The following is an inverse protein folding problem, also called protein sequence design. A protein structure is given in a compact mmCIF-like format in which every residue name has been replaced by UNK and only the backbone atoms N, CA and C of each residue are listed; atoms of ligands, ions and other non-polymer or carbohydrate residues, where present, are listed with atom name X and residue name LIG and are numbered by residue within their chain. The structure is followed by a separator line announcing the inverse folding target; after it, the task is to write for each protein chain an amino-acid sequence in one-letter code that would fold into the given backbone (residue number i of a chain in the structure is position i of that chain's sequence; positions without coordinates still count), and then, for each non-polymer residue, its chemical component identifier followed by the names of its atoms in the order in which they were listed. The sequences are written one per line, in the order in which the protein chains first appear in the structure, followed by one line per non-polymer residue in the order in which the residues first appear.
data_IF_943276583422
#
_entry.id   IF_943276583422
#
_cell.length_a   1.000
_cell.length_b   1.000
_cell.length_c   1.000
_cell.angle_alpha   90.00
_cell.angle_beta   90.00
_cell.angle_gamma   90.00
#
_symmetry.space_group_name_H-M   'P 1'
#
loop_
_entity.id
_entity.type
_entity.pdbx_description
1 polymer ?
#
# COMPACT_ATOMS: atom_id res chain seq x y z
N UNK A 1 15.12 -36.72 -22.39
CA UNK A 1 16.08 -35.29 -22.01
C UNK A 1 15.63 -34.60 -22.28
N UNK A 2 15.40 -33.98 -22.93
CA UNK A 2 14.78 -32.44 -23.13
C UNK A 2 12.99 -32.12 -22.73
N UNK A 3 12.18 -33.04 -22.56
CA UNK A 3 10.68 -32.86 -22.02
C UNK A 3 10.73 -32.75 -20.12
N UNK A 4 11.93 -33.65 -19.83
CA UNK A 4 11.48 -33.18 -18.49
C UNK A 4 12.12 -31.62 -17.94
N UNK A 5 13.39 -31.68 -18.53
CA UNK A 5 14.31 -30.08 -17.93
C UNK A 5 12.88 -28.87 -18.31
N UNK A 6 12.75 -29.06 -19.79
CA UNK A 6 11.42 -28.00 -19.87
C UNK A 6 10.20 -28.21 -18.85
N UNK A 7 9.80 -28.98 -17.96
CA UNK A 7 8.71 -29.42 -17.61
C UNK A 7 8.63 -28.86 -15.86
N UNK A 8 10.27 -29.26 -15.51
CA UNK A 8 11.02 -28.61 -14.98
C UNK A 8 11.22 -27.13 -14.63
N UNK A 9 11.75 -26.14 -15.79
CA UNK A 9 11.61 -24.65 -15.96
C UNK A 9 10.28 -24.35 -15.80
N UNK A 10 9.41 -24.80 -16.53
CA UNK A 10 8.14 -24.50 -16.97
C UNK A 10 7.14 -24.50 -15.34
N UNK A 11 7.61 -25.44 -14.00
CA UNK A 11 7.32 -25.48 -12.71
C UNK A 11 7.65 -24.72 -11.69
N UNK A 12 9.10 -24.37 -11.85
CA UNK A 12 9.73 -22.90 -11.68
C UNK A 12 9.20 -21.76 -11.88
N UNK A 13 9.32 -21.36 -12.62
CA UNK A 13 8.42 -20.40 -13.44
C UNK A 13 7.01 -19.84 -12.65
N UNK A 14 6.03 -20.87 -12.80
CA UNK A 14 4.61 -20.99 -12.40
C UNK A 14 4.90 -21.29 -10.65
N UNK A 15 5.55 -21.23 -10.11
CA UNK A 15 5.62 -21.06 -8.57
C UNK A 15 6.29 -19.99 -8.31
N UNK A 16 7.45 -19.05 -9.07
CA UNK A 16 7.50 -17.54 -8.92
C UNK A 16 6.21 -17.03 -9.04
N UNK A 17 5.66 -17.14 -10.02
CA UNK A 17 4.81 -15.88 -10.13
C UNK A 17 3.13 -16.50 -9.27
N UNK A 18 3.64 -17.67 -8.53
CA UNK A 18 2.16 -17.94 -7.34
C UNK A 18 3.08 -17.65 -6.23
N UNK A 19 4.23 -17.68 -5.94
CA UNK A 19 4.82 -16.67 -5.22
C UNK A 19 4.80 -14.99 -5.52
N UNK A 20 4.91 -14.42 -6.25
CA UNK A 20 4.82 -13.19 -5.99
C UNK A 20 3.50 -12.62 -6.54
N UNK A 21 2.64 -13.37 -6.61
CA UNK A 21 0.85 -13.36 -6.33
C UNK A 21 0.79 -12.94 -4.96
N UNK A 22 0.78 -14.22 -4.58
CA UNK A 22 1.07 -14.27 -2.55
C UNK A 22 1.25 -12.87 -2.18
N UNK A 23 2.79 -12.56 -2.23
CA UNK A 23 3.11 -11.65 -1.62
C UNK A 23 2.52 -10.12 -1.80
N UNK A 24 2.30 -10.29 -3.49
CA UNK A 24 0.94 -8.63 -3.80
C UNK A 24 -0.24 -8.80 -3.04
N UNK A 25 -0.34 -9.89 -3.32
CA UNK A 25 -2.24 -10.04 -2.09
C UNK A 25 -2.09 -9.59 -0.44
N UNK A 26 -0.68 -10.50 0.12
CA UNK A 26 -0.23 -10.56 1.45
C UNK A 26 -0.06 -8.55 1.46
N UNK A 27 0.81 -7.85 0.85
CA UNK A 27 1.05 -6.30 0.70
C UNK A 27 -0.43 -5.89 0.80
N UNK A 28 -1.34 -5.72 -0.41
CA UNK A 28 -2.61 -5.05 -0.64
C UNK A 28 -3.22 -5.54 1.09
N UNK A 29 -3.22 -6.27 1.89
CA UNK A 29 -3.98 -6.63 2.65
C UNK A 29 -4.00 -5.97 3.91
N UNK A 30 -2.35 -5.66 4.28
CA UNK A 30 -1.33 -4.98 5.03
C UNK A 30 -2.01 -3.38 5.25
N UNK A 31 -2.24 -2.73 3.13
CA UNK A 31 -2.96 -1.75 3.37
C UNK A 31 -3.90 -1.64 3.42
N UNK A 32 -4.73 -2.38 3.24
CA UNK A 32 -6.16 -2.24 3.09
C UNK A 32 -6.33 -2.22 4.68
N UNK A 33 -5.51 -3.00 5.95
CA UNK A 33 -5.85 -3.33 7.12
C UNK A 33 -5.49 -1.54 7.33
N UNK A 34 -4.40 -1.37 7.41
CA UNK A 34 -3.88 0.09 7.97
C UNK A 34 -4.97 1.25 7.53
N UNK A 35 -5.42 1.21 6.38
CA UNK A 35 -6.34 2.42 5.28
C UNK A 35 -7.98 1.94 6.45
N UNK A 36 -8.16 0.93 6.59
CA UNK A 36 -9.89 0.61 7.19
C UNK A 36 -9.65 0.74 9.13
N UNK A 37 -8.23 1.06 9.69
CA UNK A 37 -8.29 1.07 10.96
C UNK A 37 -7.80 3.01 10.82
N UNK A 38 -7.70 3.59 10.27
CA UNK A 38 -7.57 5.37 10.11
C UNK A 38 -8.96 5.53 10.32
N UNK A 39 -9.30 6.74 11.33
CA UNK A 39 -10.52 7.57 11.06
C UNK A 39 -11.08 8.26 9.81
N UNK A 40 -12.58 7.91 9.05
CA UNK A 40 -13.10 8.12 8.37
C UNK A 40 -12.00 9.85 7.17
N UNK A 41 -11.67 10.71 8.50
CA UNK A 41 -11.00 11.86 7.66
C UNK A 41 -10.02 11.48 7.12
N UNK A 42 -8.70 10.79 8.26
CA UNK A 42 -7.75 9.85 7.56
C UNK A 42 -7.50 9.52 6.73
N UNK A 43 -8.47 8.61 6.43
CA UNK A 43 -8.58 7.44 5.44
C UNK A 43 -8.36 8.43 4.08
N UNK A 44 -9.76 9.84 4.24
CA UNK A 44 -9.93 10.21 2.54
C UNK A 44 -8.92 10.78 2.15
N UNK A 45 -7.91 11.69 3.35
CA UNK A 45 -6.66 12.77 3.15
C UNK A 45 -5.99 11.35 2.59
N UNK A 46 -5.29 10.38 3.14
CA UNK A 46 -4.29 9.61 2.45
C UNK A 46 -5.08 8.68 1.70
N UNK A 47 -5.96 8.34 1.36
CA UNK A 47 -6.13 7.96 -0.42
C UNK A 47 -6.54 9.07 -1.53
N UNK A 48 -6.95 9.96 -0.77
CA UNK A 48 -6.87 11.09 -1.95
C UNK A 48 -5.77 11.79 -2.19
N UNK A 49 -4.57 11.86 -1.60
CA UNK A 49 -3.52 12.38 -1.58
C UNK A 49 -2.29 11.21 -2.50
N UNK A 50 -2.45 10.25 -2.00
CA UNK A 50 -1.61 8.79 -2.80
C UNK A 50 -2.74 7.47 -3.79
N UNK A 51 -3.54 7.59 -4.34
CA UNK A 51 -4.30 7.15 -5.27
C UNK A 51 -5.13 8.04 -5.98
N UNK A 52 -5.91 9.25 -5.75
CA UNK A 52 -6.81 10.43 -6.29
C UNK A 52 -5.55 11.71 -6.66
N UNK A 53 -4.23 11.25 -6.20
CA UNK A 53 -3.21 12.48 -6.81
C UNK A 53 -3.67 13.80 -6.42
N UNK A 54 -4.86 13.78 -5.17
CA UNK A 54 -5.56 15.22 -5.21
C UNK A 54 -4.53 16.60 -4.91
N UNK A 55 -4.41 17.39 -5.02
CA UNK A 55 -3.56 18.90 -4.80
C UNK A 55 -3.78 19.05 -3.28
N UNK A 56 -2.94 18.71 -2.41
CA UNK A 56 -2.75 19.81 -1.24
C UNK A 56 -4.08 20.58 -1.04
N UNK A 57 -4.26 21.57 -1.85
CA UNK A 57 -4.99 22.77 -1.84
C UNK A 57 -6.54 22.16 -1.81
N UNK A 58 -6.78 21.17 -2.53
CA UNK A 58 -8.34 20.55 -2.72
C UNK A 58 -8.43 19.92 -1.69
N UNK A 59 -7.40 18.69 -1.14
CA UNK A 59 -7.97 18.41 0.16
C UNK A 59 -8.27 19.17 1.23
N UNK A 60 -7.54 20.09 1.77
CA UNK A 60 -7.36 21.11 2.69
C UNK A 60 -8.43 22.01 2.50
N UNK A 61 -9.30 22.31 1.34
CA UNK A 61 -10.56 23.05 1.21
C UNK A 61 -11.75 22.05 1.46
N UNK A 62 -12.22 20.78 1.07
CA UNK A 62 -12.48 19.72 1.54
C UNK A 62 -13.05 18.97 2.74
N UNK A 63 -12.04 19.30 3.87
CA UNK A 63 -12.08 18.95 5.02
C UNK A 63 -11.34 20.81 5.78
N UNK A 64 -11.87 21.32 5.47
CA UNK A 64 -11.88 22.85 5.41
C UNK A 64 -10.86 23.03 7.13
N UNK A 65 -9.28 22.35 6.61
CA UNK A 65 -8.38 22.77 7.19
C UNK A 65 -7.10 23.17 6.40
N UNK A 66 -6.01 23.84 6.88
CA UNK A 66 -4.95 24.32 6.22
C UNK A 66 -4.23 23.32 5.46
N UNK A 67 -3.44 23.46 4.47
CA UNK A 67 -2.78 22.67 4.03
C UNK A 67 -1.38 21.97 4.66
N UNK A 68 -0.68 22.97 5.85
CA UNK A 68 -0.03 22.73 7.12
C UNK A 68 -0.77 21.32 7.74
N UNK A 69 -2.17 21.20 8.36
CA UNK A 69 -3.09 20.06 8.69
C UNK A 69 -2.76 18.93 8.02
N UNK A 70 -3.09 19.19 6.60
CA UNK A 70 -3.16 18.36 5.92
C UNK A 70 -1.88 17.53 5.98
N UNK A 71 -0.74 18.72 5.52
CA UNK A 71 0.74 17.87 5.61
C UNK A 71 1.32 16.93 6.88
N UNK A 72 0.68 17.65 8.15
CA UNK A 72 0.67 16.90 9.17
C UNK A 72 0.06 15.95 9.29
N UNK A 73 -0.94 15.57 8.85
CA UNK A 73 -1.73 14.32 9.01
C UNK A 73 -0.80 12.98 8.07
N UNK A 74 -1.12 13.68 7.03
CA UNK A 74 0.12 12.32 5.70
C UNK A 74 1.20 12.42 6.27
N UNK A 75 2.23 12.99 7.35
CA UNK A 75 3.40 12.47 7.73
C UNK A 75 2.94 11.72 9.22
N UNK A 76 2.25 12.25 9.92
CA UNK A 76 2.07 11.11 10.98
C UNK A 76 1.46 9.71 9.99
N UNK A 77 0.56 9.97 9.56
CA UNK A 77 0.14 8.11 8.51
C UNK A 77 0.73 7.32 7.88
N UNK A 78 1.65 8.27 7.27
CA UNK A 78 3.09 7.74 6.81
C UNK A 78 3.87 7.17 7.51
N UNK A 79 4.52 7.62 8.81
CA UNK A 79 5.22 6.87 9.70
C UNK A 79 4.25 5.49 10.23
N UNK A 80 3.52 6.07 10.54
CA UNK A 80 2.72 4.64 11.06
C UNK A 80 2.57 3.10 10.17
N UNK A 81 2.45 3.92 8.71
CA UNK A 81 2.24 2.47 7.90
C UNK A 81 3.35 1.78 7.41
N UNK A 82 4.71 2.88 7.68
CA UNK A 82 6.11 2.55 7.29
C UNK A 82 6.27 1.37 8.35
N UNK A 83 5.82 2.09 9.77
CA UNK A 83 6.39 1.55 10.92
C UNK A 83 5.77 -0.29 11.21
N UNK A 84 4.63 -0.04 10.60
CA UNK A 84 3.46 -1.45 9.75
C UNK A 84 4.74 -2.68 8.88
N UNK A 85 5.05 -1.65 7.81
CA UNK A 85 5.55 -3.08 7.10
C UNK A 85 6.97 -2.88 7.23
N UNK A 86 7.63 -2.19 8.35
CA UNK A 86 8.92 -2.51 8.74
C UNK A 86 8.35 -4.20 9.36
N UNK A 87 7.26 -4.17 10.79
CA UNK A 87 6.97 -4.85 11.48
C UNK A 87 6.44 -6.21 10.82
N UNK A 88 6.04 -6.04 9.64
CA UNK A 88 5.48 -7.40 8.74
C UNK A 88 6.40 -7.73 7.81
N UNK A 89 8.16 -7.40 7.77
CA UNK A 89 8.69 -7.79 6.80
C UNK A 89 8.88 -6.77 5.58
N UNK A 90 7.84 -6.24 5.13
CA UNK A 90 7.78 -5.69 4.07
C UNK A 90 8.53 -4.38 3.81
N UNK A 91 9.06 -4.04 4.47
CA UNK A 91 10.38 -2.48 4.13
C UNK A 91 11.29 -2.70 5.01
#
# INVERSE_FOLDING_TARGET
MEIKEEVEDLNAAVIHNFEEHIEEEELIGIINGFLAGLSERDRDIFVQRYWGMEPLKNIAARHRVSEGAVKQNLLRNKKKLRKLLEKEGRL
#
